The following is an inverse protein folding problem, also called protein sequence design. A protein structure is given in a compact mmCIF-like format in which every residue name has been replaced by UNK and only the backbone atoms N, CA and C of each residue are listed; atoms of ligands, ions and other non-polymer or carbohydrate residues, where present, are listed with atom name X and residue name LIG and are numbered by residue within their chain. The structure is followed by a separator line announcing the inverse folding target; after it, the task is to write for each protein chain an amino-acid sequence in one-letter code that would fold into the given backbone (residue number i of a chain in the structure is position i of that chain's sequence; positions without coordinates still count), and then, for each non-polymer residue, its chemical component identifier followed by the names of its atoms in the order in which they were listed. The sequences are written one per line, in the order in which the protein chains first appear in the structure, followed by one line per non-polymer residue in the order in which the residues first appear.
data_IF_277396641799
#
_entry.id   IF_277396641799
#
_cell.length_a   1.000
_cell.length_b   1.000
_cell.length_c   1.000
_cell.angle_alpha   90.00
_cell.angle_beta   90.00
_cell.angle_gamma   90.00
#
_symmetry.space_group_name_H-M   'P 1'
#
loop_
_entity.id
_entity.type
_entity.pdbx_description
1 polymer ?
#
# COMPACT_ATOMS: atom_id res chain seq x y z
N UNK A 1 -3.23 46.68 3.83
CA UNK A 1 -4.24 45.71 3.83
C UNK A 1 -3.21 44.86 2.35
N UNK A 2 -2.12 44.42 2.73
CA UNK A 2 -1.58 43.31 1.47
C UNK A 2 -1.59 42.46 2.42
N UNK A 3 -2.67 40.96 1.66
CA UNK A 3 -2.30 39.79 2.89
C UNK A 3 -1.21 38.93 2.93
N UNK A 4 -0.98 38.92 4.26
CA UNK A 4 -0.23 37.47 4.56
C UNK A 4 -1.25 36.29 4.12
N UNK A 5 -0.20 36.16 2.62
CA UNK A 5 -0.65 34.60 2.46
C UNK A 5 0.49 33.78 2.24
N UNK A 6 1.74 34.17 2.60
CA UNK A 6 3.30 33.65 2.49
C UNK A 6 3.28 32.68 3.55
N UNK A 7 2.17 31.47 3.12
CA UNK A 7 2.08 30.25 4.62
C UNK A 7 3.72 29.85 4.38
N UNK A 8 4.48 30.18 4.97
CA UNK A 8 6.02 29.66 6.00
C UNK A 8 6.70 29.50 4.15
N UNK A 9 7.78 30.06 3.85
CA UNK A 9 8.85 29.41 3.64
C UNK A 9 9.90 29.49 4.81
N UNK A 10 9.26 28.23 5.80
CA UNK A 10 10.34 27.17 6.06
C UNK A 10 11.33 26.47 5.37
N UNK A 11 12.58 26.42 6.20
CA UNK A 11 13.93 25.76 5.82
C UNK A 11 13.73 24.55 5.26
N UNK A 12 13.91 23.91 4.53
CA UNK A 12 13.89 22.60 3.82
C UNK A 12 14.39 21.54 5.16
N UNK A 13 15.03 22.15 5.88
CA UNK A 13 15.86 21.48 7.62
C UNK A 13 14.78 21.24 8.60
N UNK A 14 13.35 21.64 8.28
CA UNK A 14 12.15 21.28 9.34
C UNK A 14 11.64 20.05 9.03
N UNK A 15 11.88 18.95 7.87
CA UNK A 15 11.16 18.72 7.65
C UNK A 15 11.98 16.99 7.06
N UNK A 16 12.61 16.34 8.10
CA UNK A 16 13.90 15.51 7.75
C UNK A 16 12.73 14.00 7.15
N UNK A 17 11.33 13.63 7.71
CA UNK A 17 10.72 12.36 7.33
C UNK A 17 9.81 12.50 6.30
N UNK A 18 10.08 12.22 4.90
CA UNK A 18 9.02 12.66 3.91
C UNK A 18 8.77 10.91 3.13
N UNK A 19 7.04 11.01 3.22
CA UNK A 19 6.82 9.68 3.08
C UNK A 19 5.26 9.98 2.32
N UNK A 20 5.33 8.54 1.43
CA UNK A 20 3.91 8.35 0.82
C UNK A 20 3.06 7.57 1.81
N UNK A 21 1.35 8.25 1.67
CA UNK A 21 0.57 7.14 2.56
C UNK A 21 -0.19 6.24 1.55
N UNK A 22 0.38 4.76 1.89
CA UNK A 22 0.07 3.54 1.41
C UNK A 22 -1.58 3.56 1.37
N UNK A 23 -2.36 3.60 0.68
CA UNK A 23 -3.61 3.32 0.48
C UNK A 23 -4.57 4.43 1.03
N UNK A 24 -3.91 5.48 1.04
CA UNK A 24 -4.60 6.75 1.84
C UNK A 24 -5.46 7.30 0.65
N UNK A 25 -6.38 8.63 0.54
CA UNK A 25 -7.19 9.47 0.09
C UNK A 25 -6.45 9.77 -1.24
N UNK A 26 -5.01 10.20 -0.47
CA UNK A 26 -4.10 10.49 -1.92
C UNK A 26 -2.98 9.75 -1.81
N UNK A 27 -2.71 9.14 -2.45
CA UNK A 27 -1.64 7.64 -2.21
C UNK A 27 -0.74 8.32 -3.30
N UNK A 28 -0.46 9.98 -3.85
CA UNK A 28 0.05 9.96 -4.92
C UNK A 28 1.06 11.31 -4.15
N UNK A 29 0.43 11.86 -3.21
CA UNK A 29 0.91 13.22 -2.37
C UNK A 29 2.53 12.71 -1.56
N UNK A 30 3.29 13.76 -1.62
CA UNK A 30 3.96 13.75 -0.46
C UNK A 30 3.52 14.02 0.79
N UNK A 31 3.83 13.65 1.64
CA UNK A 31 3.11 13.75 3.62
C UNK A 31 4.82 13.82 3.81
N UNK A 32 4.92 14.69 4.76
CA UNK A 32 6.27 14.99 5.49
C UNK A 32 5.68 15.40 7.11
N UNK A 33 6.65 14.36 7.99
CA UNK A 33 6.50 14.74 9.35
C UNK A 33 7.24 16.22 9.57
N UNK A 34 6.31 16.98 10.48
CA UNK A 34 7.16 18.28 11.13
C UNK A 34 7.51 18.06 12.19
N UNK A 35 9.12 18.59 12.46
CA UNK A 35 10.25 17.93 13.11
C UNK A 35 9.80 18.76 14.44
N UNK A 36 9.81 18.50 15.39
CA UNK A 36 9.43 18.56 16.78
C UNK A 36 8.05 18.98 17.06
N UNK A 37 6.96 18.71 16.15
CA UNK A 37 6.00 18.78 16.03
C UNK A 37 5.33 17.65 15.54
N UNK A 38 3.65 16.78 16.38
CA UNK A 38 3.24 15.69 16.15
C UNK A 38 2.30 15.62 14.96
N UNK A 39 2.27 16.54 14.08
CA UNK A 39 1.61 16.79 12.46
C UNK A 39 2.51 16.53 11.08
N UNK A 40 1.56 15.91 10.01
CA UNK A 40 2.01 15.63 9.12
C UNK A 40 1.54 16.73 8.25
N UNK A 41 1.81 16.80 7.15
CA UNK A 41 1.63 17.88 6.00
C UNK A 41 1.79 17.84 4.74
N UNK A 42 0.84 18.05 3.57
CA UNK A 42 1.22 18.00 2.43
C UNK A 42 2.38 18.78 1.79
N UNK A 43 3.23 18.17 1.32
CA UNK A 43 4.86 19.14 1.22
C UNK A 43 4.37 19.08 -0.56
N UNK A 44 3.97 17.84 -1.67
CA UNK A 44 4.39 17.73 -2.91
C UNK A 44 2.60 17.23 -3.17
N UNK A 45 1.80 17.74 -4.36
CA UNK A 45 0.83 17.00 -4.50
C UNK A 45 1.03 15.86 -5.72
N UNK A 46 2.32 15.75 -5.88
CA UNK A 46 2.56 14.52 -6.36
C UNK A 46 4.45 14.22 -6.20
N UNK A 47 4.18 12.80 -6.37
CA UNK A 47 5.73 12.57 -5.45
C UNK A 47 6.44 12.00 -7.31
N UNK A 48 7.17 11.65 -7.36
CA UNK A 48 8.02 11.10 -8.48
C UNK A 48 7.37 9.61 -9.12
N UNK A 49 7.60 9.68 -10.63
CA UNK A 49 6.70 8.72 -11.49
C UNK A 49 7.66 7.80 -10.66
N UNK A 50 6.76 6.07 -10.68
CA UNK A 50 6.99 5.21 -10.83
C UNK A 50 7.14 5.08 -8.51
N UNK A 51 6.74 5.65 -8.20
CA UNK A 51 6.52 5.33 -6.93
C UNK A 51 5.65 4.32 -6.50
N UNK A 52 5.67 3.30 -5.53
CA UNK A 52 4.16 2.72 -5.16
C UNK A 52 3.55 3.53 -4.01
N UNK A 53 1.98 3.30 -4.78
CA UNK A 53 0.72 4.15 -4.03
C UNK A 53 0.30 3.06 -3.35
N UNK A 54 0.37 1.86 -3.47
CA UNK A 54 -0.17 0.74 -3.03
C UNK A 54 0.86 -0.19 -2.08
N UNK A 55 -0.25 -0.83 -1.04
CA UNK A 55 0.77 -2.37 -0.30
C UNK A 55 1.16 -3.43 -0.38
N UNK A 56 -0.44 -3.76 -1.29
CA UNK A 56 -1.08 -4.83 -1.54
C UNK A 56 -0.97 -5.21 -3.43
N UNK A 57 -0.82 -4.23 -4.16
CA UNK A 57 -0.92 -4.15 -5.60
C UNK A 57 0.45 -3.50 -6.28
N UNK A 58 1.28 -3.57 -7.62
CA UNK A 58 2.07 -3.12 -8.09
C UNK A 58 1.74 -1.69 -8.59
N UNK A 59 0.86 -1.10 -8.21
CA UNK A 59 -0.12 0.08 -8.69
C UNK A 59 1.26 1.44 -8.51
N UNK A 60 1.20 2.03 -9.12
CA UNK A 60 2.49 3.53 -9.18
C UNK A 60 1.81 4.70 -9.48
N UNK A 61 2.35 5.70 -8.67
CA UNK A 61 2.47 7.23 -9.06
C UNK A 61 2.65 7.39 -10.70
N UNK A 62 1.81 8.31 -11.40
CA UNK A 62 1.93 8.95 -12.35
C UNK A 62 1.42 10.17 -12.58
N UNK A 63 2.14 11.35 -12.84
CA UNK A 63 1.08 12.51 -12.95
C UNK A 63 0.38 12.98 -11.53
N UNK A 64 0.55 12.65 -10.78
CA UNK A 64 0.39 12.43 -9.42
C UNK A 64 -1.28 11.64 -9.25
N UNK A 65 -1.18 10.45 -10.15
CA UNK A 65 -2.57 9.89 -9.99
C UNK A 65 -2.18 7.98 -9.80
N UNK A 66 -2.87 7.43 -9.11
CA UNK A 66 -2.35 6.29 -9.02
C UNK A 66 -2.87 5.33 -10.40
N UNK A 67 -1.60 4.48 -11.09
CA UNK A 67 -2.17 3.74 -11.93
C UNK A 67 -2.04 2.34 -11.99
N UNK A 68 -2.60 1.50 -12.36
CA UNK A 68 -2.90 -0.09 -12.32
C UNK A 68 -1.75 -0.50 -13.03
N UNK A 69 -0.69 -1.62 -12.26
CA UNK A 69 0.42 -2.28 -12.98
C UNK A 69 0.51 -3.72 -12.71
N UNK A 70 -0.14 -4.61 -13.61
CA UNK A 70 -0.31 -5.46 -14.16
C UNK A 70 1.07 -6.47 -13.83
N UNK A 71 0.90 -7.75 -13.24
CA UNK A 71 1.70 -8.68 -12.75
C UNK A 71 2.82 -8.98 -13.50
N UNK A 72 2.33 -8.40 -14.73
CA UNK A 72 3.86 -8.38 -15.58
C UNK A 72 4.53 -7.19 -15.77
N UNK A 73 4.46 -6.03 -15.15
CA UNK A 73 5.11 -4.99 -15.17
C UNK A 73 4.97 -4.21 -15.92
N UNK A 74 3.42 -4.18 -16.86
CA UNK A 74 3.16 -3.30 -17.83
C UNK A 74 1.73 -2.28 -17.34
N UNK A 75 1.97 -0.86 -17.64
CA UNK A 75 0.96 -0.49 -16.88
C UNK A 75 -0.08 -0.67 -17.74
N UNK A 76 -1.43 -0.23 -16.80
CA UNK A 76 -2.35 -1.11 -17.63
C UNK A 76 -3.06 -2.22 -17.98
N UNK A 77 -1.64 -3.04 -17.93
CA UNK A 77 -1.86 -4.18 -18.37
C UNK A 77 -3.03 -5.10 -17.66
N UNK A 78 -4.42 -6.17 -18.02
CA UNK A 78 -5.32 -6.63 -17.19
C UNK A 78 -4.12 -7.52 -16.82
N UNK A 79 -2.91 -7.75 -16.74
CA UNK A 79 -2.36 -9.31 -16.15
C UNK A 79 -2.62 -9.28 -14.75
N UNK A 80 -3.23 -10.23 -14.31
CA UNK A 80 -3.38 -10.60 -12.61
C UNK A 80 -2.91 -12.06 -12.43
N UNK A 81 -2.39 -11.89 -11.18
CA UNK A 81 -1.80 -13.09 -10.43
C UNK A 81 -2.85 -13.91 -10.32
N UNK A 82 -2.51 -15.50 -10.49
CA UNK A 82 -3.78 -16.29 -10.42
C UNK A 82 -3.28 -16.86 -8.76
N UNK A 83 -4.24 -18.09 -8.48
CA UNK A 83 -4.42 -18.29 -7.09
C UNK A 83 -3.13 -19.05 -6.45
N UNK A 84 -2.07 -18.81 -6.93
CA UNK A 84 -0.93 -19.79 -6.81
C UNK A 84 0.57 -18.78 -6.88
N UNK A 85 0.27 -17.27 -7.15
CA UNK A 85 1.24 -16.22 -7.56
C UNK A 85 1.64 -16.28 -8.74
N UNK A 86 1.11 -16.40 -9.76
CA UNK A 86 1.84 -16.76 -10.80
C UNK A 86 0.94 -15.63 -12.01
N UNK A 87 2.06 -14.56 -12.45
CA UNK A 87 1.37 -14.27 -13.10
C UNK A 87 0.78 -14.51 -14.57
N UNK A 88 -0.83 -14.31 -14.86
CA UNK A 88 -1.22 -14.47 -16.29
C UNK A 88 -1.14 -16.94 -16.47
N UNK A 89 -1.22 -17.00 -14.68
CA UNK A 89 -1.30 -18.62 -14.39
C UNK A 89 -2.54 -18.99 -14.63
N UNK A 90 -2.81 -20.44 -14.69
CA UNK A 90 -3.98 -21.09 -14.82
C UNK A 90 -4.76 -21.63 -13.45
N UNK A 91 -3.90 -21.10 -12.46
CA UNK A 91 -4.33 -22.08 -11.04
C UNK A 91 -3.65 -23.48 -11.03
N UNK A 92 -3.07 -24.06 -11.70
CA UNK A 92 -2.48 -25.38 -11.79
C UNK A 92 -1.15 -25.56 -11.48
N UNK A 93 -0.40 -24.52 -10.98
CA UNK A 93 1.03 -24.73 -10.47
C UNK A 93 0.77 -25.06 -8.98
N UNK A 94 -0.44 -25.07 -8.21
CA UNK A 94 -0.55 -25.16 -6.44
C UNK A 94 -1.57 -25.56 -6.34
N UNK A 95 -1.77 -26.53 -5.00
CA UNK A 95 -3.23 -26.89 -4.61
C UNK A 95 -3.58 -25.77 -3.60
N UNK A 96 -4.91 -26.45 -3.45
CA UNK A 96 -5.37 -24.99 -1.99
C UNK A 96 -5.40 -26.78 -1.21
N UNK A 97 -5.26 -26.29 -0.10
CA UNK A 97 -5.56 -27.31 1.69
C UNK A 97 -6.31 -26.91 2.24
N UNK A 98 -7.48 -26.90 2.65
CA UNK A 98 -8.10 -27.00 3.56
C UNK A 98 -8.17 -27.38 4.66
N UNK A 99 -7.12 -26.92 5.80
CA UNK A 99 -7.15 -27.61 7.11
C UNK A 99 -7.96 -27.00 8.29
N UNK A 100 -8.65 -27.49 9.14
CA UNK A 100 -8.94 -27.24 10.18
C UNK A 100 -7.44 -26.86 11.73
N UNK A 101 -7.63 -25.86 11.74
CA UNK A 101 -6.79 -25.62 12.59
C UNK A 101 -7.61 -25.94 14.35
N UNK A 102 -7.30 -26.95 14.88
CA UNK A 102 -7.98 -27.14 16.68
C UNK A 102 -6.87 -26.82 17.48
N UNK A 103 -6.79 -25.21 17.36
CA UNK A 103 -6.00 -24.70 18.36
C UNK A 103 -6.43 -24.95 19.91
N UNK A 104 -6.28 -26.37 20.35
CA UNK A 104 -5.70 -26.86 22.04
C UNK A 104 -5.46 -25.80 22.76
N UNK A 105 -5.09 -24.27 22.92
CA UNK A 105 -4.19 -23.93 23.99
C UNK A 105 -5.45 -24.34 25.20
N UNK A 106 -4.50 -24.56 26.18
CA UNK A 106 -5.70 -24.53 27.68
C UNK A 106 -6.16 -23.32 28.22
N UNK A 107 -7.40 -23.12 27.95
CA UNK A 107 -8.47 -22.93 29.42
C UNK A 107 -8.74 -21.24 28.86
N UNK A 108 -10.05 -21.23 28.28
CA UNK A 108 -11.21 -20.49 28.12
C UNK A 108 -11.13 -19.51 27.13
N UNK A 109 -11.74 -20.00 25.41
CA UNK A 109 -12.57 -18.50 24.90
C UNK A 109 -13.59 -20.16 23.87
N UNK A 110 -14.92 -19.22 22.98
CA UNK A 110 -15.48 -19.75 22.33
C UNK A 110 -14.75 -20.45 21.31
N UNK A 111 -15.66 -22.13 20.85
CA UNK A 111 -15.33 -22.41 19.62
C UNK A 111 -15.68 -21.49 18.48
N UNK A 112 -14.50 -20.74 18.09
CA UNK A 112 -14.73 -20.72 16.42
C UNK A 112 -14.24 -21.52 15.19
N UNK A 113 -14.35 -22.67 14.46
CA UNK A 113 -14.26 -22.93 14.06
C UNK A 113 -13.14 -22.06 12.60
N UNK A 114 -12.34 -21.81 12.31
CA UNK A 114 -11.40 -21.01 11.41
C UNK A 114 -11.18 -21.99 10.50
N UNK A 115 -11.92 -22.68 9.62
CA UNK A 115 -11.44 -23.20 8.35
C UNK A 115 -9.90 -22.25 7.71
N UNK A 116 -8.92 -22.33 8.16
CA UNK A 116 -7.86 -21.75 7.31
C UNK A 116 -7.67 -22.49 5.59
N UNK A 117 -7.74 -21.98 4.93
CA UNK A 117 -7.29 -22.47 3.89
C UNK A 117 -6.19 -21.41 3.18
N UNK A 118 -4.96 -22.54 3.01
CA UNK A 118 -3.75 -22.36 2.73
C UNK A 118 -3.09 -22.96 2.03
N UNK A 119 -2.58 -22.38 0.62
CA UNK A 119 -2.07 -22.92 -0.66
C UNK A 119 -0.26 -23.15 -0.60
N UNK A 120 -0.58 -24.53 -0.85
CA UNK A 120 1.12 -24.72 -0.67
C UNK A 120 1.93 -24.72 -2.20
N UNK A 121 2.52 -24.07 -2.22
CA UNK A 121 3.66 -24.06 -3.56
C UNK A 121 4.13 -25.37 -3.85
#
# INVERSE_FOLDING_TARGET
MSLHHSFLGEPLHFFHLCFVCLGGVKPCALNCLAEGYNFYTERAPAVIDGTQCNADSLDICINGECKHVGCDNILGSDAREDRCRVCGGDGSTCDAIEGFFNDSLPRGGEYGENSSSGELR
#
